data_IF_447941795159
#
_entry.id   IF_447941795159
#
_cell.length_a   1.000
_cell.length_b   1.000
_cell.length_c   1.000
_cell.angle_alpha   90.00
_cell.angle_beta   90.00
_cell.angle_gamma   90.00
#
_symmetry.space_group_name_H-M   'P 1'
#
loop_
_entity.id
_entity.type
_entity.pdbx_description
1 polymer ?
#
# COMPACT_ATOMS: atom_id res chain seq x y z
N UNK A 1 9.46 18.86 31.05
CA UNK A 1 9.05 18.01 30.24
C UNK A 1 8.51 18.41 28.80
N UNK A 2 9.03 18.72 27.80
CA UNK A 2 8.99 19.17 26.26
C UNK A 2 7.67 18.33 25.47
N UNK A 3 6.49 18.34 25.15
CA UNK A 3 5.98 17.68 24.26
C UNK A 3 6.15 18.52 23.24
N UNK A 4 6.85 17.76 22.02
CA UNK A 4 6.52 17.73 20.95
C UNK A 4 5.69 17.25 19.92
N UNK A 5 5.11 18.34 19.49
CA UNK A 5 3.65 17.49 18.43
C UNK A 5 4.34 17.93 16.98
N UNK A 6 4.27 16.97 15.94
CA UNK A 6 4.72 17.16 14.77
C UNK A 6 3.31 18.09 13.80
N UNK A 7 3.33 18.87 13.85
CA UNK A 7 2.42 19.63 13.16
C UNK A 7 2.82 19.76 11.28
N UNK A 8 2.84 18.65 10.74
CA UNK A 8 3.25 19.36 9.09
C UNK A 8 1.48 18.79 8.48
N UNK A 9 0.99 20.30 7.92
CA UNK A 9 -0.05 20.72 6.78
C UNK A 9 -1.19 19.50 6.41
N UNK A 10 -1.54 19.95 6.90
CA UNK A 10 -3.03 20.35 5.66
C UNK A 10 -4.00 21.11 6.82
N UNK A 11 -3.90 22.83 6.58
CA UNK A 11 -5.25 23.72 6.34
C UNK A 11 -5.11 24.25 5.59
N UNK A 12 -6.79 24.37 5.07
CA UNK A 12 -7.48 25.22 3.84
C UNK A 12 -7.26 24.89 2.55
N UNK A 13 -7.92 24.28 2.44
CA UNK A 13 -9.01 24.57 1.59
C UNK A 13 -11.04 23.75 1.67
N UNK A 14 -11.90 24.80 1.93
CA UNK A 14 -12.93 24.48 1.50
C UNK A 14 -13.59 23.84 0.13
N UNK A 15 -14.26 23.10 -0.26
CA UNK A 15 -14.84 22.90 -1.44
C UNK A 15 -14.93 21.78 -1.83
N UNK A 16 -15.82 20.97 -1.95
CA UNK A 16 -16.55 19.55 -2.64
C UNK A 16 -16.19 18.53 -1.66
N UNK A 17 -16.99 17.60 -1.27
CA UNK A 17 -16.54 16.06 -0.69
C UNK A 17 -16.77 15.42 -1.60
N UNK A 18 -15.51 15.34 -2.91
CA UNK A 18 -16.13 14.56 -4.03
C UNK A 18 -14.64 13.95 -4.60
N UNK A 19 -13.86 13.89 -4.18
CA UNK A 19 -12.37 14.29 -4.69
C UNK A 19 -11.20 13.84 -3.37
N UNK A 20 -11.42 13.46 -2.41
CA UNK A 20 -10.55 12.88 -1.47
C UNK A 20 -9.48 11.78 -1.80
N UNK A 21 -9.28 11.38 -3.06
CA UNK A 21 -8.24 10.43 -3.45
C UNK A 21 -7.19 10.76 -3.08
N UNK A 22 -6.22 10.20 -2.86
CA UNK A 22 -5.01 9.73 -2.10
C UNK A 22 -4.33 8.51 -3.15
N UNK A 23 -3.51 9.01 -2.92
CA UNK A 23 -2.32 7.39 -3.64
C UNK A 23 -1.70 6.59 -2.44
N UNK A 24 -1.44 5.67 -3.23
CA UNK A 24 -1.25 4.40 -1.88
C UNK A 24 -0.01 4.65 -1.46
N UNK A 25 0.57 4.20 -2.90
CA UNK A 25 2.29 4.89 -2.77
C UNK A 25 2.23 6.74 -3.40
N UNK A 26 2.92 7.47 -2.53
CA UNK A 26 3.35 8.74 -3.18
C UNK A 26 3.98 9.17 -4.37
N UNK A 27 3.57 9.66 -5.47
CA UNK A 27 3.42 9.62 -7.31
C UNK A 27 4.84 9.84 -7.35
N UNK A 28 5.36 10.36 -6.34
CA UNK A 28 7.20 11.07 -6.89
C UNK A 28 7.85 9.84 -6.41
N UNK A 29 7.40 8.67 -5.87
CA UNK A 29 7.93 7.83 -4.56
C UNK A 29 8.52 6.53 -5.76
N UNK A 30 9.75 6.22 -5.39
CA UNK A 30 9.78 5.07 -6.30
C UNK A 30 9.63 3.57 -5.55
N UNK A 31 8.70 2.43 -5.53
CA UNK A 31 9.02 1.46 -4.78
C UNK A 31 10.24 0.56 -5.01
N UNK A 32 11.18 0.25 -4.09
CA UNK A 32 12.21 -0.64 -4.46
C UNK A 32 11.81 -2.03 -3.58
N UNK A 33 11.60 -2.00 -3.04
CA UNK A 33 10.93 -3.15 -2.05
C UNK A 33 9.61 -3.48 -1.80
N UNK A 34 8.54 -4.55 -1.81
CA UNK A 34 7.86 -4.91 -1.11
C UNK A 34 7.98 -6.50 -0.37
N UNK A 35 7.49 -6.38 0.96
CA UNK A 35 7.49 -7.45 1.65
C UNK A 35 5.80 -7.80 2.01
N UNK A 36 5.54 -8.89 1.49
CA UNK A 36 4.74 -9.77 1.45
C UNK A 36 4.49 -10.95 2.61
N UNK A 37 3.48 -11.36 2.77
CA UNK A 37 3.42 -12.49 4.04
C UNK A 37 4.19 -13.66 3.64
N UNK A 38 4.04 -14.09 2.66
CA UNK A 38 5.12 -15.40 2.01
C UNK A 38 5.98 -15.07 0.78
N UNK A 39 5.84 -13.88 0.66
CA UNK A 39 7.23 -13.39 -0.61
C UNK A 39 7.68 -11.57 -0.78
N UNK A 40 9.30 -12.06 -0.96
CA UNK A 40 9.39 -10.59 -0.93
C UNK A 40 9.81 -9.96 -2.35
N UNK A 41 9.08 -9.17 -2.71
CA UNK A 41 9.47 -8.71 -4.25
C UNK A 41 10.84 -7.49 -4.22
N UNK A 42 12.22 -7.32 -4.74
CA UNK A 42 12.92 -6.37 -5.12
C UNK A 42 13.09 -5.99 -6.01
N UNK A 43 13.46 -4.69 -6.59
CA UNK A 43 13.73 -4.08 -7.64
C UNK A 43 15.54 -4.20 -7.64
N UNK A 44 15.98 -5.00 -8.84
CA UNK A 44 17.28 -5.17 -9.19
C UNK A 44 17.25 -4.48 -10.80
N UNK A 45 18.41 -2.98 -10.35
CA UNK A 45 18.33 -3.06 -11.88
C UNK A 45 17.20 -2.30 -12.41
N UNK A 46 16.52 -3.00 -13.56
CA UNK A 46 15.64 -2.72 -14.35
C UNK A 46 14.32 -3.40 -14.15
N UNK A 47 14.70 -4.53 -13.70
CA UNK A 47 13.82 -6.55 -13.39
C UNK A 47 13.38 -5.70 -11.67
N UNK A 48 12.52 -7.04 -11.37
CA UNK A 48 12.36 -7.39 -10.09
C UNK A 48 12.56 -8.96 -9.98
N UNK A 49 13.36 -9.36 -8.36
CA UNK A 49 13.12 -10.58 -8.09
C UNK A 49 12.70 -10.71 -6.57
N UNK A 50 12.23 -12.18 -6.66
CA UNK A 50 11.30 -12.48 -5.47
C UNK A 50 12.61 -13.28 -4.54
N UNK A 51 12.11 -13.07 -3.29
CA UNK A 51 12.73 -13.65 -1.78
C UNK A 51 11.36 -14.88 -0.96
N UNK A 52 11.88 -15.89 -0.89
CA UNK A 52 12.70 -16.85 -1.83
C UNK A 52 11.95 -16.97 -3.00
N UNK A 53 13.18 -17.59 -3.94
CA UNK A 53 12.93 -17.97 -5.08
C UNK A 53 11.80 -18.48 -5.56
N UNK A 54 10.52 -18.50 -6.03
CA UNK A 54 9.37 -18.94 -6.68
C UNK A 54 9.61 -18.55 -8.07
N UNK A 55 7.62 -20.01 -8.19
CA UNK A 55 7.91 -19.78 -9.38
C UNK A 55 6.93 -18.46 -10.28
N UNK A 56 6.77 -17.38 -9.21
CA UNK A 56 6.41 -16.26 -9.67
C UNK A 56 7.22 -15.27 -11.01
N UNK A 57 6.37 -15.13 -11.59
CA UNK A 57 7.50 -14.34 -13.35
C UNK A 57 7.56 -12.64 -12.79
N UNK A 58 8.54 -12.57 -13.45
CA UNK A 58 8.86 -11.30 -13.49
C UNK A 58 8.12 -10.23 -14.10
N UNK A 59 7.29 -10.37 -14.79
CA UNK A 59 6.02 -10.06 -15.28
C UNK A 59 4.83 -9.94 -14.05
N UNK A 60 4.66 -10.65 -13.57
CA UNK A 60 3.57 -11.00 -12.33
C UNK A 60 4.25 -9.95 -11.12
N UNK A 61 5.64 -9.66 -10.85
CA UNK A 61 6.16 -8.94 -9.92
C UNK A 61 5.87 -7.14 -10.51
N UNK A 62 6.37 -7.32 -11.79
CA UNK A 62 6.17 -5.94 -12.35
C UNK A 62 4.66 -5.51 -12.34
N UNK A 63 3.94 -6.24 -12.27
CA UNK A 63 2.38 -6.16 -12.42
C UNK A 63 1.77 -5.06 -11.01
N UNK A 64 2.00 -6.39 -9.95
CA UNK A 64 2.11 -6.01 -8.95
C UNK A 64 2.66 -4.89 -8.06
N UNK A 65 3.72 -4.55 -8.42
CA UNK A 65 5.01 -3.28 -8.21
C UNK A 65 4.06 -2.00 -9.14
N UNK A 66 3.66 -2.10 -10.07
CA UNK A 66 2.77 -1.56 -10.70
C UNK A 66 1.39 -0.77 -10.32
N UNK A 67 1.07 -1.95 -9.62
CA UNK A 67 -0.10 -1.51 -9.03
C UNK A 67 -0.50 -1.28 -7.76
N UNK A 68 0.72 -1.52 -7.10
CA UNK A 68 0.96 -0.13 -5.69
C UNK A 68 1.42 1.01 -5.83
N UNK A 69 2.20 1.00 -7.26
CA UNK A 69 2.78 2.76 -7.63
C UNK A 69 1.12 3.36 -7.94
N UNK A 70 0.54 3.01 -8.88
CA UNK A 70 -0.42 3.62 -9.67
C UNK A 70 -1.94 3.27 -8.91
N UNK A 71 -2.38 2.67 -7.63
CA UNK A 71 -3.90 2.85 -6.70
C UNK A 71 -3.55 4.13 -6.17
N UNK A 72 -4.78 4.53 -6.00
CA UNK A 72 -6.06 5.67 -5.42
C UNK A 72 -6.73 4.77 -3.76
N UNK A 73 -6.63 5.45 -3.13
CA UNK A 73 -7.52 4.91 -2.05
C UNK A 73 -7.98 6.52 -1.46
N UNK A 74 -9.32 6.16 -0.80
CA UNK A 74 -10.31 6.99 -0.28
C UNK A 74 -10.51 7.06 0.96
N UNK A 75 -10.30 8.15 1.82
CA UNK A 75 -10.73 7.87 3.24
C UNK A 75 -12.02 7.23 3.62
N UNK A 76 -11.73 5.97 4.58
CA UNK A 76 -12.84 5.38 4.48
C UNK A 76 -13.51 5.63 6.38
N UNK A 77 -14.62 5.88 6.89
CA UNK A 77 -15.03 6.70 8.34
C UNK A 77 -15.76 5.35 8.70
N UNK A 78 -15.53 4.20 8.16
CA UNK A 78 -15.80 2.99 8.89
C UNK A 78 -14.95 1.84 9.86
N UNK A 79 -15.52 1.01 10.70
CA UNK A 79 -14.78 0.22 11.65
C UNK A 79 -13.70 -0.29 10.74
N UNK A 80 -12.59 -0.56 11.31
CA UNK A 80 -11.50 -1.38 11.02
C UNK A 80 -12.15 -2.97 11.23
N UNK A 81 -12.03 -3.67 10.27
CA UNK A 81 -12.68 -4.70 10.26
C UNK A 81 -11.93 -5.91 11.02
N UNK A 82 -12.28 -7.05 11.72
CA UNK A 82 -12.20 -8.21 12.71
C UNK A 82 -11.44 -9.09 12.37
N UNK A 83 -11.25 -9.29 11.08
CA UNK A 83 -10.94 -10.51 10.35
C UNK A 83 -9.33 -10.05 10.39
N UNK A 84 -8.09 -11.32 10.29
CA UNK A 84 -6.89 -10.75 10.09
C UNK A 84 -6.44 -10.38 9.11
N UNK A 85 -5.29 -9.30 9.24
CA UNK A 85 -5.32 -8.46 7.73
C UNK A 85 -4.14 -9.35 7.32
N UNK A 86 -3.80 -9.24 6.02
CA UNK A 86 -2.38 -9.03 5.19
C UNK A 86 -1.81 -7.83 5.28
N UNK A 87 -0.50 -8.15 5.62
CA UNK A 87 0.52 -7.15 5.83
C UNK A 87 1.34 -7.42 4.85
N UNK A 88 1.72 -5.95 4.36
CA UNK A 88 2.45 -5.51 3.54
C UNK A 88 3.10 -4.40 3.94
N UNK A 89 4.59 -4.74 3.14
CA UNK A 89 5.59 -3.39 3.66
C UNK A 89 6.16 -2.69 2.89
N UNK A 90 6.13 -1.49 1.91
CA UNK A 90 6.51 -0.94 1.38
C UNK A 90 8.17 0.12 1.46
N UNK A 91 8.85 -0.42 1.04
CA UNK A 91 10.40 0.43 1.26
C UNK A 91 10.77 1.58 -0.28
N UNK A 92 10.38 2.76 0.02
CA UNK A 92 10.45 3.56 -0.95
C UNK A 92 11.59 3.90 -1.14
N UNK A 93 12.49 4.50 -2.45
CA UNK A 93 13.20 5.23 -2.75
C UNK A 93 13.99 6.47 -1.58
N UNK A 94 14.63 6.73 -1.23
CA UNK A 94 15.15 7.85 0.01
C UNK A 94 14.53 7.59 1.49
N UNK A 95 13.53 6.72 1.39
CA UNK A 95 13.46 6.65 2.71
C UNK A 95 13.72 5.87 3.76
N UNK A 96 14.10 6.13 5.05
CA UNK A 96 14.79 5.09 6.55
C UNK A 96 13.81 4.35 6.61
N UNK A 97 12.90 4.21 6.49
CA UNK A 97 11.43 3.21 6.92
C UNK A 97 10.46 2.43 6.28
N UNK A 98 9.90 1.40 6.38
CA UNK A 98 8.69 1.00 5.49
C UNK A 98 7.80 0.85 5.66
N UNK A 99 6.78 1.54 4.94
CA UNK A 99 5.24 2.02 4.87
C UNK A 99 4.87 0.67 5.13
N UNK A 100 4.28 0.64 6.55
CA UNK A 100 3.21 -0.96 6.67
C UNK A 100 2.04 -0.50 6.10
N UNK A 101 0.98 -1.50 5.90
CA UNK A 101 -0.38 -1.56 5.56
C UNK A 101 -0.90 -2.81 5.45
N UNK A 102 -1.98 -2.81 6.59
CA UNK A 102 -3.11 -3.85 6.85
C UNK A 102 -3.96 -3.99 5.48
N UNK A 103 -3.96 -4.78 5.13
CA UNK A 103 -5.20 -5.06 3.66
C UNK A 103 -5.94 -5.93 4.22
N UNK A 104 -7.87 -5.51 4.03
CA UNK A 104 -8.29 -6.38 4.59
C UNK A 104 -9.28 -6.46 3.12
N UNK A 105 -10.18 -7.28 2.86
CA UNK A 105 -10.48 -8.28 1.87
C UNK A 105 -12.48 -7.81 2.40
N UNK A 106 -13.17 -7.15 1.97
CA UNK A 106 -14.35 -6.67 2.36
C UNK A 106 -15.46 -6.91 0.99
N UNK A 107 -15.43 -8.09 1.04
CA UNK A 107 -16.47 -8.06 -0.16
C UNK A 107 -16.12 -7.89 -1.69
N UNK A 108 -16.57 -6.77 -2.51
CA UNK A 108 -15.88 -6.51 -3.90
C UNK A 108 -14.99 -5.28 -3.57
N UNK A 109 -14.79 -4.67 -2.21
CA UNK A 109 -13.54 -3.47 -1.92
C UNK A 109 -12.75 -3.70 -0.77
N UNK A 110 -11.76 -3.70 -0.76
CA UNK A 110 -10.64 -3.53 -0.40
C UNK A 110 -9.94 -2.35 0.83
N UNK A 111 -10.31 -2.94 2.17
CA UNK A 111 -10.17 -1.79 2.74
C UNK A 111 -8.43 -2.23 3.69
N UNK A 112 -7.74 -0.49 3.20
CA UNK A 112 -6.33 -0.29 3.76
C UNK A 112 -6.41 0.37 4.59
N UNK A 113 -5.63 -0.34 6.41
CA UNK A 113 -5.25 0.51 7.30
C UNK A 113 -3.62 1.43 6.89
N UNK A 114 -3.46 2.51 7.04
CA UNK A 114 -1.82 3.06 6.59
C UNK A 114 -1.85 4.20 7.81
N UNK A 115 -1.13 4.22 8.40
CA UNK A 115 -0.95 5.49 9.37
C UNK A 115 -2.36 5.47 10.35
N UNK A 116 -2.83 4.67 11.07
CA UNK A 116 -4.10 4.84 11.86
C UNK A 116 -5.26 5.65 10.92
N UNK A 117 -5.24 5.54 9.59
CA UNK A 117 -6.18 6.29 8.56
C UNK A 117 -7.03 4.58 8.04
N UNK A 118 -7.95 4.61 7.65
CA UNK A 118 -8.61 3.40 7.23
C UNK A 118 -8.77 4.04 5.56
N UNK A 119 -8.67 3.58 4.61
CA UNK A 119 -8.97 3.71 3.21
C UNK A 119 -9.70 2.82 2.25
N UNK A 120 -10.30 3.35 1.46
CA UNK A 120 -11.08 2.24 0.35
C UNK A 120 -10.57 2.33 -0.57
N UNK A 121 -10.51 0.94 -1.08
CA UNK A 121 -9.85 1.04 -2.70
C UNK A 121 -11.43 0.19 -3.54
N UNK A 122 -12.20 0.87 -4.12
CA UNK A 122 -13.54 0.13 -5.29
C UNK A 122 -12.88 -0.33 -6.05
N UNK A 123 -13.33 -1.92 -6.60
CA UNK A 123 -12.79 -2.79 -7.40
C UNK A 123 -12.13 -3.53 -7.58
N UNK A 124 -11.43 -3.58 -6.71
CA UNK A 124 -9.95 -4.08 -6.57
C UNK A 124 -9.98 -5.72 -5.79
N UNK A 125 -9.25 -6.91 -6.21
CA UNK A 125 -8.85 -7.44 -5.40
C UNK A 125 -7.34 -7.39 -4.85
N UNK A 126 -7.53 -8.27 -3.09
CA UNK A 126 -6.07 -7.96 -2.95
C UNK A 126 -5.15 -8.88 -3.28
N UNK A 127 -5.41 -9.57 -3.87
CA UNK A 127 -4.92 -10.22 -5.12
C UNK A 127 -4.05 -9.55 -6.04
N UNK A 128 -4.65 -8.31 -6.57
CA UNK A 128 -3.86 -7.33 -7.49
C UNK A 128 -2.90 -6.82 -6.43
N UNK A 129 -2.55 -6.89 -5.30
CA UNK A 129 -1.65 -5.93 -4.60
C UNK A 129 -0.75 -6.88 -3.93
N UNK A 130 -1.12 -8.68 -3.81
CA UNK A 130 -0.42 -9.48 -3.05
C UNK A 130 0.28 -10.85 -4.07
N UNK A 131 1.02 -11.16 -3.72
CA UNK A 131 1.72 -12.47 -4.40
C UNK A 131 1.40 -13.49 -3.64
N UNK A 132 0.45 -14.22 -3.38
CA UNK A 132 0.21 -15.83 -2.65
C UNK A 132 0.83 -16.19 -3.57
N UNK A 133 1.77 -17.22 -2.33
CA UNK A 133 2.53 -18.80 -3.20
C UNK A 133 2.29 -19.51 -2.07
N UNK A 134 1.51 -20.93 -3.00
CA UNK A 134 0.84 -22.13 -2.05
C UNK A 134 1.49 -22.62 -2.06
#
# INVERSE_FOLDING_TARGET
MIFLFNTTNNILTGGDDGDLQTSLIPNHAILMTLQMPTITIERIGQGWRATPPSTVTEAEMLTVAGNWQALKMTPFDGDIPQQMPKIAIAWLAGENSGRVFQLYQDGEHMLVLHQQQLFQIRDTSISSLLIETY
#
